data_IF_200429136494
#
_entry.id   IF_200429136494
#
_cell.length_a   1.000
_cell.length_b   1.000
_cell.length_c   1.000
_cell.angle_alpha   90.00
_cell.angle_beta   90.00
_cell.angle_gamma   90.00
#
_symmetry.space_group_name_H-M   'P 1'
#
loop_
_entity.id
_entity.type
_entity.pdbx_description
1 polymer ?
#
# COMPACT_ATOMS: atom_id res chain seq x y z
N UNK A 1 -64.57 73.77 12.99
CA UNK A 1 -63.98 73.44 12.16
C UNK A 1 -62.42 74.26 11.85
N UNK A 2 -60.99 74.08 10.88
CA UNK A 2 -61.42 73.36 9.71
C UNK A 2 -60.47 72.00 9.42
N UNK A 3 -60.70 71.44 8.38
CA UNK A 3 -60.04 70.58 7.96
C UNK A 3 -58.51 71.23 7.51
N UNK A 4 -57.83 69.71 7.49
CA UNK A 4 -56.31 70.04 7.38
C UNK A 4 -56.22 68.58 6.33
N UNK A 5 -56.27 69.02 5.16
CA UNK A 5 -56.00 67.52 3.92
C UNK A 5 -54.34 68.10 3.75
N UNK A 6 -53.86 67.26 3.98
CA UNK A 6 -51.71 66.76 3.31
C UNK A 6 -51.47 66.09 3.79
N UNK A 7 -51.26 65.32 3.46
CA UNK A 7 -50.34 64.25 3.92
C UNK A 7 -50.17 62.80 2.84
N UNK A 8 -50.42 62.54 1.67
CA UNK A 8 -50.56 61.30 0.69
C UNK A 8 -49.90 61.22 -0.29
N UNK A 9 -49.21 62.72 -0.72
CA UNK A 9 -47.93 62.55 -1.61
C UNK A 9 -46.69 62.34 -1.54
N UNK A 10 -46.45 62.71 0.04
CA UNK A 10 -44.43 62.37 0.41
C UNK A 10 -44.41 60.95 0.97
N UNK A 11 -44.95 59.95 0.76
CA UNK A 11 -45.01 58.84 1.39
C UNK A 11 -44.90 57.89 0.14
N UNK A 12 -44.93 58.08 -1.34
CA UNK A 12 -45.04 57.76 -1.98
C UNK A 12 -43.72 57.97 -2.57
N UNK A 13 -42.82 58.94 -3.06
CA UNK A 13 -41.95 59.37 -3.31
C UNK A 13 -40.85 58.61 -2.34
N UNK A 14 -40.79 58.28 -1.66
CA UNK A 14 -39.56 57.92 -0.43
C UNK A 14 -39.71 55.72 -0.68
N UNK A 15 -41.04 55.64 -0.93
CA UNK A 15 -41.01 54.15 -0.70
C UNK A 15 -40.54 53.62 -2.23
N UNK A 16 -40.80 54.48 -4.07
CA UNK A 16 -40.01 54.10 -4.71
C UNK A 16 -38.23 54.46 -4.93
N UNK A 17 -37.99 55.24 -4.23
CA UNK A 17 -36.51 55.36 -3.98
C UNK A 17 -35.39 54.36 -3.01
N UNK A 18 -36.46 54.15 -2.01
CA UNK A 18 -36.04 52.98 -1.57
C UNK A 18 -35.64 51.47 -2.34
N UNK A 19 -37.09 51.50 -2.76
CA UNK A 19 -37.20 50.13 -3.90
C UNK A 19 -35.79 50.13 -4.94
N UNK A 20 -35.54 51.25 -5.40
CA UNK A 20 -34.85 51.43 -6.56
C UNK A 20 -33.05 51.11 -6.11
N UNK A 21 -32.90 51.55 -4.25
CA UNK A 21 -31.50 51.70 -3.91
C UNK A 21 -31.20 49.66 -3.53
N UNK A 22 -32.77 49.10 -2.98
CA UNK A 22 -32.49 47.78 -2.81
C UNK A 22 -32.12 47.08 -4.11
N UNK A 23 -32.47 47.05 -5.16
CA UNK A 23 -32.38 46.65 -6.50
C UNK A 23 -30.84 46.13 -6.92
N UNK A 24 -29.96 47.72 -6.90
CA UNK A 24 -28.66 48.33 -7.10
C UNK A 24 -27.63 47.58 -6.49
N UNK A 25 -28.11 46.74 -4.75
CA UNK A 25 -27.22 46.39 -3.90
C UNK A 25 -27.43 44.68 -4.50
N UNK A 26 -28.01 43.95 -4.65
CA UNK A 26 -28.26 42.68 -5.13
C UNK A 26 -27.65 42.48 -6.85
N UNK A 27 -27.05 43.55 -7.15
CA UNK A 27 -26.19 43.26 -8.45
C UNK A 27 -24.48 43.42 -8.01
N UNK A 28 -24.27 43.62 -7.07
CA UNK A 28 -23.11 43.07 -6.52
C UNK A 28 -22.98 41.79 -6.13
N UNK A 29 -22.96 41.04 -6.96
CA UNK A 29 -22.61 39.87 -7.30
C UNK A 29 -21.04 39.47 -6.94
N UNK A 30 -20.94 38.82 -6.25
CA UNK A 30 -19.32 37.87 -6.01
C UNK A 30 -18.41 37.70 -7.15
N UNK A 31 -17.78 38.85 -7.53
CA UNK A 31 -16.82 38.30 -8.25
C UNK A 31 -15.76 37.28 -8.19
N UNK A 32 -16.18 36.04 -9.15
CA UNK A 32 -15.18 34.89 -8.94
C UNK A 32 -13.74 35.88 -9.25
N UNK A 33 -13.00 35.41 -8.38
CA UNK A 33 -11.50 36.40 -8.98
C UNK A 33 -10.89 34.78 -9.60
N UNK A 34 -10.49 35.26 -10.75
CA UNK A 34 -10.25 34.14 -11.74
C UNK A 34 -8.58 33.96 -11.12
N UNK A 35 -8.30 33.32 -10.14
CA UNK A 35 -6.82 32.90 -9.61
C UNK A 35 -6.40 32.21 -10.40
N UNK A 36 -5.37 32.91 -11.14
CA UNK A 36 -4.49 31.77 -12.16
C UNK A 36 -3.35 31.03 -11.68
N UNK A 37 -3.88 29.53 -11.94
CA UNK A 37 -3.53 28.53 -11.18
C UNK A 37 -1.73 28.85 -12.68
N UNK A 38 -0.86 28.51 -11.69
CA UNK A 38 0.21 28.44 -12.19
C UNK A 38 0.14 27.58 -13.45
N UNK A 39 0.24 27.31 -14.67
CA UNK A 39 0.12 26.08 -15.51
C UNK A 39 1.53 26.12 -15.75
N UNK A 40 2.33 26.55 -14.99
CA UNK A 40 3.62 25.87 -15.37
C UNK A 40 4.20 24.47 -14.38
N UNK A 41 3.60 23.67 -14.36
CA UNK A 41 4.21 21.76 -13.94
C UNK A 41 5.42 21.66 -13.94
N UNK A 42 5.59 22.07 -15.23
CA UNK A 42 6.95 21.71 -15.91
C UNK A 42 6.60 20.40 -17.26
N UNK A 43 7.47 19.80 -17.30
CA UNK A 43 7.62 18.21 -18.89
C UNK A 43 6.87 17.48 -17.45
N UNK A 44 5.54 16.94 -18.05
CA UNK A 44 4.76 15.85 -17.40
C UNK A 44 6.10 14.97 -16.66
N UNK A 45 5.97 13.79 -16.03
CA UNK A 45 6.97 13.01 -15.49
C UNK A 45 7.15 12.30 -16.62
N UNK A 46 8.14 11.58 -17.16
CA UNK A 46 7.94 10.59 -18.12
C UNK A 46 7.65 8.95 -17.87
N UNK A 47 7.38 8.87 -16.67
CA UNK A 47 7.03 7.72 -15.91
C UNK A 47 5.52 7.51 -15.25
N UNK A 48 4.82 6.84 -15.45
CA UNK A 48 3.72 6.36 -14.23
C UNK A 48 4.59 6.29 -13.08
N UNK A 49 4.00 6.43 -11.38
CA UNK A 49 4.73 5.55 -10.26
C UNK A 49 4.00 4.26 -10.36
N UNK A 50 4.38 3.23 -9.82
CA UNK A 50 4.25 2.10 -9.72
C UNK A 50 3.60 1.17 -10.80
N UNK A 51 4.35 1.62 -12.14
CA UNK A 51 3.44 0.74 -13.16
C UNK A 51 5.57 0.63 -14.21
N UNK A 52 5.60 -0.59 -14.40
CA UNK A 52 6.76 -1.26 -14.89
C UNK A 52 6.29 -1.96 -16.29
N UNK A 53 7.26 -1.37 -17.67
CA UNK A 53 7.24 -1.60 -18.76
C UNK A 53 7.20 -3.23 -19.01
N UNK A 54 6.63 -3.82 -19.93
CA UNK A 54 6.77 -5.21 -20.11
C UNK A 54 8.21 -5.76 -20.51
N UNK A 55 8.41 -4.91 -21.04
CA UNK A 55 10.43 -5.10 -20.71
C UNK A 55 11.17 -4.82 -19.95
N UNK A 56 10.88 -3.89 -18.90
CA UNK A 56 11.44 -3.74 -17.54
C UNK A 56 11.20 -5.33 -16.94
N UNK A 57 10.08 -5.84 -16.41
CA UNK A 57 9.83 -7.25 -16.35
C UNK A 57 11.00 -8.09 -16.52
N UNK A 58 10.94 -8.70 -17.74
CA UNK A 58 11.81 -9.20 -18.52
C UNK A 58 13.26 -9.18 -17.86
N UNK A 59 13.64 -7.74 -17.56
CA UNK A 59 15.25 -8.01 -17.12
C UNK A 59 15.61 -8.61 -15.73
N UNK A 60 14.44 -8.77 -14.94
CA UNK A 60 14.17 -8.92 -13.23
C UNK A 60 14.44 -10.32 -13.19
N UNK A 61 14.00 -11.35 -14.40
CA UNK A 61 13.67 -12.88 -14.22
C UNK A 61 15.11 -13.59 -14.63
N UNK A 62 16.02 -14.28 -14.09
CA UNK A 62 16.55 -15.45 -14.27
C UNK A 62 16.26 -16.45 -15.18
N UNK A 63 16.77 -17.14 -16.26
CA UNK A 63 16.23 -17.91 -17.05
C UNK A 63 16.57 -19.02 -16.34
N UNK A 64 17.36 -19.46 -15.47
CA UNK A 64 16.95 -20.87 -14.78
C UNK A 64 16.58 -21.04 -13.65
N UNK A 65 16.08 -19.46 -13.19
CA UNK A 65 14.89 -19.83 -11.74
C UNK A 65 13.41 -20.07 -11.59
N UNK A 66 13.34 -20.43 -10.71
CA UNK A 66 11.67 -20.45 -10.84
C UNK A 66 11.39 -18.99 -10.33
N UNK A 67 10.31 -18.50 -11.35
CA UNK A 67 9.23 -17.29 -11.78
C UNK A 67 8.39 -17.19 -10.36
N UNK A 68 8.74 -15.91 -9.75
CA UNK A 68 8.17 -15.94 -8.20
C UNK A 68 7.60 -14.14 -8.11
N UNK A 69 6.74 -13.97 -7.52
CA UNK A 69 5.95 -12.41 -7.55
C UNK A 69 6.24 -12.06 -5.92
N UNK A 70 7.14 -11.17 -6.04
CA UNK A 70 6.95 -10.58 -4.41
C UNK A 70 6.26 -9.25 -4.29
N UNK A 71 5.97 -8.96 -3.36
CA UNK A 71 5.08 -7.38 -2.89
C UNK A 71 6.35 -6.65 -2.64
N UNK A 72 6.27 -5.22 -3.17
CA UNK A 72 7.03 -4.31 -2.95
C UNK A 72 6.01 -2.95 -2.54
N UNK A 73 6.60 -2.10 -1.99
CA UNK A 73 5.94 -1.03 -1.55
C UNK A 73 6.13 0.14 -2.72
N UNK A 74 4.97 0.42 -3.38
CA UNK A 74 5.21 1.70 -4.11
C UNK A 74 3.86 2.98 -3.51
N UNK A 75 3.73 3.73 -3.39
CA UNK A 75 2.85 4.82 -3.13
C UNK A 75 2.00 4.52 -2.02
N UNK A 76 2.51 3.79 -1.28
CA UNK A 76 1.67 3.84 0.56
C UNK A 76 1.40 2.19 -0.19
N UNK A 77 1.03 1.23 -0.75
CA UNK A 77 0.76 0.02 -1.18
C UNK A 77 1.96 -1.02 -1.32
N UNK A 78 1.18 -2.19 -1.28
CA UNK A 78 2.19 -3.20 -1.83
C UNK A 78 1.39 -3.52 -2.92
N UNK A 79 2.56 -3.34 -4.27
CA UNK A 79 2.28 -3.76 -5.77
C UNK A 79 3.18 -5.24 -5.92
N UNK A 80 2.70 -6.38 -6.43
CA UNK A 80 3.56 -7.40 -7.06
C UNK A 80 4.31 -6.65 -8.16
N UNK A 81 5.36 -7.55 -8.07
CA UNK A 81 6.66 -7.75 -8.93
C UNK A 81 7.15 -9.06 -9.06
N UNK A 82 7.57 -9.34 -10.74
CA UNK A 82 7.99 -10.58 -10.83
C UNK A 82 9.64 -10.19 -10.55
N UNK A 83 9.86 -11.94 -10.15
CA UNK A 83 11.44 -11.69 -9.39
C UNK A 83 11.69 -13.30 -10.06
N UNK A 84 13.07 -13.85 -9.87
CA UNK A 84 13.39 -15.37 -9.89
C UNK A 84 14.30 -15.70 -8.49
N UNK A 85 13.40 -17.28 -8.07
CA UNK A 85 14.22 -17.51 -7.12
C UNK A 85 14.86 -18.84 -7.24
N UNK A 86 16.24 -19.03 -7.30
CA UNK A 86 16.79 -20.42 -7.49
C UNK A 86 16.74 -21.50 -6.32
N UNK A 87 15.66 -22.21 -6.58
CA UNK A 87 15.92 -23.53 -6.28
C UNK A 87 16.52 -24.58 -6.66
N UNK A 88 17.24 -25.16 -5.55
CA UNK A 88 18.66 -25.99 -6.05
C UNK A 88 17.76 -27.67 -6.38
N UNK A 89 17.92 -28.04 -7.85
CA UNK A 89 17.25 -29.78 -8.05
C UNK A 89 17.65 -30.45 -6.99
N UNK A 90 17.28 -31.45 -6.31
CA UNK A 90 16.47 -32.86 -5.70
C UNK A 90 16.15 -31.59 -4.18
N UNK A 91 16.44 -30.70 -4.11
CA UNK A 91 15.99 -30.09 -2.91
C UNK A 91 14.23 -31.01 -2.54
N UNK A 92 14.64 -32.00 -1.32
CA UNK A 92 13.38 -32.47 -0.42
C UNK A 92 12.14 -32.05 -0.72
N UNK A 93 11.12 -32.17 -0.46
CA UNK A 93 9.72 -31.36 -0.13
C UNK A 93 10.10 -30.89 1.25
N UNK A 94 10.39 -31.48 2.04
CA UNK A 94 9.85 -31.25 3.48
C UNK A 94 11.07 -29.39 3.84
N UNK A 95 11.89 -29.44 3.04
CA UNK A 95 13.04 -28.04 3.23
C UNK A 95 12.24 -27.49 1.73
N UNK A 96 11.36 -27.61 1.15
CA UNK A 96 11.30 -26.90 -0.72
C UNK A 96 10.74 -25.32 0.13
N UNK A 97 9.70 -25.49 1.03
CA UNK A 97 9.07 -24.47 1.42
C UNK A 97 9.85 -23.15 2.08
N UNK A 98 10.86 -23.66 2.98
CA UNK A 98 12.04 -23.16 3.35
C UNK A 98 13.09 -22.38 3.03
N UNK A 99 12.93 -23.41 1.69
CA UNK A 99 14.35 -22.70 0.56
C UNK A 99 13.57 -21.95 -0.44
N UNK A 100 12.25 -22.41 -0.72
CA UNK A 100 11.39 -20.86 -1.44
C UNK A 100 11.38 -19.75 -0.66
N UNK A 101 11.18 -19.82 1.08
CA UNK A 101 10.55 -19.30 1.56
C UNK A 101 11.78 -18.26 1.78
N UNK A 102 13.15 -18.54 1.95
CA UNK A 102 14.46 -17.73 2.12
C UNK A 102 14.42 -16.97 0.17
N UNK A 103 14.50 -17.71 -0.46
CA UNK A 103 14.82 -17.03 -1.90
C UNK A 103 13.69 -15.77 -1.84
N UNK A 104 12.44 -16.15 -1.61
CA UNK A 104 11.67 -14.71 -1.83
C UNK A 104 12.15 -13.83 -0.58
N UNK A 105 12.84 -14.13 0.14
CA UNK A 105 13.34 -13.13 1.76
C UNK A 105 14.10 -12.95 0.78
N UNK A 106 14.93 -12.50 0.34
CA UNK A 106 16.27 -12.36 -0.36
C UNK A 106 15.99 -11.44 -1.50
N UNK A 107 15.30 -11.72 -2.02
CA UNK A 107 14.71 -11.05 -3.26
C UNK A 107 13.59 -10.03 -2.51
N UNK A 108 12.90 -9.63 -1.71
CA UNK A 108 11.97 -8.60 -0.89
C UNK A 108 12.89 -7.84 -0.49
N UNK A 109 14.80 -8.66 0.29
CA UNK A 109 15.43 -7.44 1.01
C UNK A 109 16.45 -6.88 0.31
N UNK A 110 16.42 -7.36 -1.27
CA UNK A 110 17.00 -6.61 -1.91
C UNK A 110 17.09 -5.42 -2.82
N UNK A 111 17.48 -4.45 -2.56
CA UNK A 111 17.53 -2.45 -3.38
C UNK A 111 16.75 -3.02 -4.40
N UNK A 112 15.66 -2.31 -4.55
CA UNK A 112 14.95 -2.23 -6.26
C UNK A 112 15.93 -1.52 -7.29
N UNK A 113 15.66 -2.41 -8.41
CA UNK A 113 16.15 -1.63 -9.54
C UNK A 113 16.40 -0.73 -9.87
N UNK A 114 17.09 0.19 -10.75
CA UNK A 114 17.39 1.24 -10.92
C UNK A 114 15.90 1.95 -11.37
N UNK A 115 14.96 1.27 -12.25
CA UNK A 115 13.95 1.01 -12.89
C UNK A 115 12.69 1.68 -11.80
N UNK A 116 12.91 -0.06 -11.06
CA UNK A 116 11.96 0.04 -10.30
C UNK A 116 11.83 1.62 -9.51
N UNK A 117 13.29 1.96 -8.60
CA UNK A 117 13.33 3.04 -7.77
C UNK A 117 13.06 4.01 -8.34
N UNK A 118 13.12 4.46 -9.90
CA UNK A 118 12.98 5.48 -10.44
C UNK A 118 10.89 5.76 -10.91
N UNK A 119 10.70 3.93 -10.45
CA UNK A 119 8.83 4.22 -10.73
C UNK A 119 8.51 4.16 -9.16
N UNK A 120 9.30 4.14 -8.34
CA UNK A 120 8.99 4.52 -6.96
C UNK A 120 8.71 3.40 -6.18
N UNK A 121 8.99 2.13 -6.54
CA UNK A 121 9.27 1.07 -5.50
C UNK A 121 10.16 0.58 -4.79
N UNK A 122 10.14 0.31 -3.42
CA UNK A 122 10.76 -0.09 -2.61
C UNK A 122 10.50 -1.00 -1.40
N UNK A 123 11.59 -1.43 -0.51
CA UNK A 123 11.34 -2.15 0.51
C UNK A 123 11.40 -2.21 1.96
N UNK A 124 10.69 -2.61 2.73
CA UNK A 124 11.00 -2.28 3.95
C UNK A 124 11.45 -3.27 4.69
N UNK A 125 11.64 -4.75 4.31
CA UNK A 125 12.21 -5.93 4.53
C UNK A 125 13.94 -5.56 4.90
N UNK A 126 14.23 -5.58 6.12
CA UNK A 126 15.63 -5.06 6.55
C UNK A 126 16.48 -6.46 5.69
N UNK A 127 17.71 -6.02 5.43
CA UNK A 127 18.89 -7.56 4.90
C UNK A 127 19.29 -7.94 5.95
N UNK A 128 19.50 -9.42 5.70
CA UNK A 128 20.04 -10.52 6.46
C UNK A 128 19.52 -10.90 7.47
N UNK A 129 18.22 -11.09 6.92
CA UNK A 129 16.49 -11.49 7.59
C UNK A 129 16.96 -13.16 7.64
N UNK A 130 16.87 -14.19 7.80
CA UNK A 130 16.88 -15.16 7.44
C UNK A 130 15.68 -16.31 7.69
N UNK A 131 15.11 -17.30 7.36
CA UNK A 131 13.52 -18.09 7.75
C UNK A 131 14.30 -19.56 7.58
N UNK A 132 13.67 -20.60 8.31
CA UNK A 132 14.10 -21.83 8.59
C UNK A 132 12.60 -22.52 8.71
N UNK A 133 12.48 -23.64 8.34
CA UNK A 133 11.13 -24.88 8.69
C UNK A 133 11.24 -24.70 9.77
N UNK A 134 10.15 -25.58 10.55
CA UNK A 134 9.72 -26.12 11.57
C UNK A 134 10.44 -26.97 12.11
N UNK A 135 10.11 -26.35 13.75
CA UNK A 135 11.20 -27.07 14.52
C UNK A 135 10.42 -27.83 15.41
N UNK A 136 10.62 -28.84 16.00
CA UNK A 136 10.28 -29.96 16.71
C UNK A 136 8.66 -29.74 17.40
N UNK A 137 7.37 -30.39 17.02
CA UNK A 137 6.83 -29.95 17.91
C UNK A 137 5.09 -28.60 17.11
N UNK A 138 6.04 -28.34 15.59
CA UNK A 138 5.80 -27.55 15.06
C UNK A 138 4.61 -28.17 13.81
N UNK A 139 3.78 -27.26 13.41
CA UNK A 139 2.70 -28.20 12.26
C UNK A 139 3.98 -27.79 10.94
N UNK A 140 3.72 -28.16 10.15
CA UNK A 140 4.25 -28.46 9.06
C UNK A 140 4.70 -27.83 8.17
N UNK A 141 3.66 -27.05 7.82
CA UNK A 141 3.36 -25.49 7.17
C UNK A 141 4.33 -24.27 7.79
N UNK A 142 4.64 -24.40 9.28
CA UNK A 142 5.65 -23.64 10.08
C UNK A 142 6.96 -23.37 9.59
N UNK A 143 7.23 -21.54 9.28
CA UNK A 143 8.10 -20.82 8.53
C UNK A 143 9.05 -20.21 10.02
N UNK A 144 10.25 -20.48 10.46
CA UNK A 144 10.74 -19.57 11.78
C UNK A 144 11.42 -18.43 11.12
N UNK A 145 11.13 -17.38 11.54
CA UNK A 145 11.95 -16.02 11.15
C UNK A 145 13.04 -15.66 12.20
N UNK A 146 14.75 -15.52 11.67
CA UNK A 146 15.51 -14.95 12.36
C UNK A 146 14.97 -13.43 13.48
N UNK A 147 13.74 -12.92 13.49
CA UNK A 147 13.12 -11.66 13.79
C UNK A 147 11.77 -12.14 13.96
N UNK A 148 11.55 -11.59 15.41
CA UNK A 148 10.17 -12.28 15.71
C UNK A 148 9.30 -11.32 14.74
N UNK A 149 8.07 -11.82 14.00
CA UNK A 149 7.25 -10.85 13.52
C UNK A 149 6.84 -9.83 14.08
N UNK A 150 6.62 -9.58 14.95
CA UNK A 150 5.89 -8.54 16.29
C UNK A 150 6.95 -7.39 16.18
N UNK A 151 7.97 -7.57 16.13
CA UNK A 151 9.25 -7.03 16.05
C UNK A 151 9.56 -6.53 14.31
N UNK A 152 8.91 -6.81 13.71
CA UNK A 152 9.31 -6.18 12.66
C UNK A 152 8.66 -4.91 12.08
N UNK A 153 8.91 -4.29 11.21
CA UNK A 153 7.79 -3.36 10.65
C UNK A 153 6.97 -3.44 10.06
N UNK A 154 5.59 -3.03 10.37
CA UNK A 154 4.99 -2.94 9.48
C UNK A 154 4.39 -3.57 8.27
N UNK A 155 5.25 -2.48 7.52
CA UNK A 155 5.20 -2.39 6.15
C UNK A 155 6.39 -3.83 6.01
N UNK A 156 7.33 -4.10 6.70
CA UNK A 156 8.01 -5.22 6.50
C UNK A 156 7.19 -6.55 6.32
N UNK A 157 6.91 -6.82 7.43
CA UNK A 157 5.92 -7.81 7.92
C UNK A 157 4.58 -8.03 7.15
N UNK A 158 3.99 -6.99 6.49
CA UNK A 158 3.29 -6.81 5.22
C UNK A 158 3.45 -7.29 4.29
N UNK A 159 4.67 -6.95 4.10
CA UNK A 159 5.15 -7.39 2.43
C UNK A 159 6.00 -8.91 2.42
N UNK A 160 6.31 -9.38 3.81
CA UNK A 160 6.74 -10.79 3.86
C UNK A 160 5.55 -11.70 3.61
N UNK A 161 4.71 -11.21 4.64
CA UNK A 161 2.86 -12.16 4.55
C UNK A 161 2.50 -12.31 3.33
N UNK A 162 2.21 -11.04 2.37
CA UNK A 162 2.04 -10.73 1.38
C UNK A 162 2.66 -11.93 0.30
N UNK A 163 3.73 -11.72 0.03
CA UNK A 163 4.82 -12.51 -1.10
C UNK A 163 4.74 -13.92 -0.21
N UNK A 164 4.64 -14.39 0.62
CA UNK A 164 4.99 -15.95 1.45
C UNK A 164 3.15 -16.44 1.32
N UNK A 165 2.29 -15.63 1.36
CA UNK A 165 1.03 -16.09 1.23
C UNK A 165 0.34 -16.41 -0.33
N UNK A 166 1.15 -15.94 -1.86
CA UNK A 166 1.18 -15.87 -2.97
C UNK A 166 1.75 -17.10 -3.80
N UNK A 167 2.11 -17.74 -2.25
CA UNK A 167 4.25 -18.36 -3.33
C UNK A 167 3.67 -19.67 -2.67
N UNK A 168 4.67 -20.76 -3.53
CA UNK A 168 4.92 -22.15 -2.80
C UNK A 168 5.27 -22.79 -1.20
N UNK A 169 5.79 -21.02 -0.54
CA UNK A 169 5.86 -20.88 0.71
C UNK A 169 4.90 -21.04 2.00
N UNK A 170 3.64 -20.71 1.19
CA UNK A 170 2.02 -20.67 1.79
C UNK A 170 1.58 -22.19 1.97
N UNK A 171 0.91 -22.13 3.31
CA UNK A 171 0.39 -23.57 4.07
C UNK A 171 -1.03 -23.47 3.13
N UNK A 172 -1.76 -24.37 3.38
CA UNK A 172 -2.85 -24.47 2.63
C UNK A 172 -4.24 -23.56 3.14
N UNK A 173 -4.61 -23.26 1.94
CA UNK A 173 -5.48 -21.89 1.73
C UNK A 173 -5.01 -20.21 1.62
N UNK A 174 -3.47 -20.10 1.50
CA UNK A 174 -3.48 -18.47 0.74
C UNK A 174 -2.96 -18.12 2.57
N UNK A 175 -2.65 -19.32 3.12
CA UNK A 175 -2.14 -18.50 4.51
C UNK A 175 -0.56 -18.85 4.87
N UNK A 176 -0.04 -18.04 6.09
CA UNK A 176 1.09 -18.19 6.63
C UNK A 176 1.74 -18.53 7.88
N UNK A 177 1.74 -19.57 8.41
CA UNK A 177 2.19 -20.03 9.62
C UNK A 177 3.88 -19.40 9.98
N UNK A 178 4.03 -17.50 10.57
CA UNK A 178 5.21 -17.23 11.48
C UNK A 178 5.66 -17.50 12.66
N UNK A 179 6.51 -17.96 12.82
CA UNK A 179 6.93 -17.52 14.35
C UNK A 179 8.77 -17.00 14.54
N UNK A 180 9.29 -16.94 14.90
CA UNK A 180 10.86 -16.49 15.56
C UNK A 180 11.82 -17.99 15.93
N UNK A 181 12.72 -17.66 15.41
CA UNK A 181 13.67 -18.97 16.19
C UNK A 181 13.73 -19.12 17.50
N UNK A 182 13.79 -17.97 17.95
CA UNK A 182 12.96 -17.84 19.53
C UNK A 182 11.82 -18.52 20.24
N UNK A 183 11.21 -19.45 20.93
CA UNK A 183 10.55 -20.62 21.11
C UNK A 183 8.95 -19.16 20.92
N UNK A 184 8.53 -18.78 20.00
CA UNK A 184 7.44 -17.47 20.25
C UNK A 184 6.56 -18.34 20.14
N UNK A 185 5.16 -18.23 20.32
CA UNK A 185 3.95 -18.55 19.53
C UNK A 185 4.16 -18.52 18.44
N UNK A 186 3.57 -19.58 17.50
CA UNK A 186 3.35 -19.40 16.08
C UNK A 186 1.88 -18.66 15.93
N UNK A 187 1.82 -18.22 14.50
CA UNK A 187 0.79 -16.96 14.38
C UNK A 187 0.20 -17.51 12.38
N UNK A 188 -0.79 -18.22 12.76
CA UNK A 188 -1.40 -17.67 11.19
C UNK A 188 -1.60 -16.45 10.49
N UNK A 189 -0.95 -16.14 9.34
CA UNK A 189 -1.25 -14.48 9.29
C UNK A 189 -1.87 -14.78 7.63
N UNK A 190 -2.85 -13.99 7.20
CA UNK A 190 -3.54 -13.70 5.85
C UNK A 190 -3.02 -12.54 5.10
N UNK A 191 -2.66 -12.69 3.96
CA UNK A 191 -2.84 -11.20 3.19
C UNK A 191 -4.40 -10.99 2.74
N UNK A 192 -4.73 -9.80 3.54
CA UNK A 192 -5.85 -9.69 3.44
C UNK A 192 -5.79 -8.04 2.45
N UNK A 193 -7.07 -8.08 1.72
CA UNK A 193 -7.17 -6.33 0.90
C UNK A 193 -6.58 -5.22 1.42
N UNK A 194 -6.87 -5.15 2.43
CA UNK A 194 -6.27 -3.94 3.47
C UNK A 194 -5.35 -4.12 3.90
N UNK A 195 -4.15 -4.97 3.76
CA UNK A 195 -2.90 -5.33 4.22
C UNK A 195 -2.07 -5.02 2.69
N UNK A 196 -3.03 -5.02 1.95
CA UNK A 196 -2.45 -4.45 0.45
C UNK A 196 -2.31 -3.26 0.23
N UNK A 197 -3.64 -2.79 0.21
CA UNK A 197 -4.04 -0.92 -0.12
C UNK A 197 -3.16 -0.34 1.41
N UNK A 198 -3.22 -0.66 2.40
CA UNK A 198 -2.83 0.45 3.43
C UNK A 198 -1.76 -0.82 4.80
N UNK A 199 -0.51 -1.15 4.06
CA UNK A 199 0.35 -1.86 5.04
C UNK A 199 0.68 -1.20 6.23
N UNK A 200 0.63 0.06 6.18
CA UNK A 200 1.32 0.71 7.42
C UNK A 200 0.24 0.73 8.68
N UNK A 201 -1.38 0.97 7.79
CA UNK A 201 -2.35 1.07 9.38
C UNK A 201 -2.18 -0.05 10.12
N UNK A 202 -1.69 -1.54 10.39
CA UNK A 202 -1.76 -2.63 11.13
C UNK A 202 -1.11 -3.28 10.53
N UNK A 203 -0.95 -4.30 11.45
CA UNK A 203 -0.32 -5.89 11.18
C UNK A 203 -1.37 -6.77 10.25
N UNK A 204 -0.85 -7.66 9.58
CA UNK A 204 -1.69 -8.32 8.66
C UNK A 204 -2.30 -9.29 9.74
N UNK A 205 -3.74 -9.57 9.06
CA UNK A 205 -4.75 -10.55 10.19
C UNK A 205 -4.28 -11.59 11.12
N UNK A 206 -4.05 -11.71 11.84
CA UNK A 206 -3.64 -13.39 12.31
C UNK A 206 -4.04 -14.03 13.44
N UNK A 207 -3.96 -15.56 13.39
CA UNK A 207 -4.27 -16.15 14.43
C UNK A 207 -3.42 -17.16 15.33
N UNK A 208 -3.71 -16.93 16.67
CA UNK A 208 -2.58 -17.97 17.37
C UNK A 208 -2.54 -19.63 16.72
N UNK A 209 -1.62 -19.96 16.50
CA UNK A 209 -1.65 -21.75 16.00
C UNK A 209 -1.28 -22.65 17.51
N UNK A 210 -2.06 -23.00 18.02
CA UNK A 210 -2.33 -24.23 19.55
C UNK A 210 -1.26 -25.07 18.86
N UNK A 211 -0.22 -24.96 20.06
CA UNK A 211 0.67 -26.14 19.53
C UNK A 211 -0.21 -27.46 20.46
N UNK A 212 0.01 -28.51 19.52
CA UNK A 212 -0.53 -30.09 19.41
C UNK A 212 0.00 -30.53 20.85
#
# INVERSE_FOLDING_TARGET
VPEVRGGAARARGVRVLAATGALAGLLAGCGIRATQVPTDFGPAPSMVPCELSATDITTQTTPSGLPVEVFLLCSGALVRVNRSVEVAEGTEEARRRAVVAQGLLDALSADPSAIEDEAGYGTAVPPGLTVSGPAPGDPEDALRLSTAPDALARFALAQIVCTFADSAAAGDNGSVVLGSTSAETLRRYECAPETQSAPGDGNPPSTEVGGS
#
